data_IF_224938992110
#
_entry.id   IF_224938992110
#
_cell.length_a   1.000
_cell.length_b   1.000
_cell.length_c   1.000
_cell.angle_alpha   90.00
_cell.angle_beta   90.00
_cell.angle_gamma   90.00
#
_symmetry.space_group_name_H-M   'P 1'
#
loop_
_entity.id
_entity.type
_entity.pdbx_description
1 polymer ?
#
# COMPACT_ATOMS: atom_id res chain seq x y z
N UNK A 1 -3.17 25.33 5.47
CA UNK A 1 -2.36 24.05 4.80
C UNK A 1 -0.54 24.14 4.87
N UNK A 2 -0.05 23.77 5.35
CA UNK A 2 1.76 24.10 5.47
C UNK A 2 2.47 23.54 4.36
N UNK A 3 3.55 24.83 4.51
CA UNK A 3 4.13 24.22 2.76
C UNK A 3 5.05 22.96 2.38
N UNK A 4 4.86 22.28 3.80
CA UNK A 4 5.22 20.40 3.58
C UNK A 4 4.26 20.05 3.05
N UNK A 5 2.97 19.88 3.65
CA UNK A 5 2.43 19.58 2.88
C UNK A 5 1.75 19.28 1.52
N UNK A 6 2.01 20.35 0.89
CA UNK A 6 1.55 20.95 -0.34
C UNK A 6 2.64 20.20 -1.26
N UNK A 7 4.06 19.93 -0.52
CA UNK A 7 5.64 19.44 -1.34
C UNK A 7 5.11 18.04 -1.09
N UNK A 8 4.79 17.57 -0.30
CA UNK A 8 4.21 15.80 -0.34
C UNK A 8 3.37 15.64 -1.53
N UNK A 9 1.78 16.15 -1.53
CA UNK A 9 1.23 15.81 -2.12
C UNK A 9 1.44 16.40 -3.75
N UNK A 10 2.13 17.12 -4.09
CA UNK A 10 2.71 17.56 -5.27
C UNK A 10 3.72 16.65 -6.03
N UNK A 11 4.23 15.63 -5.26
CA UNK A 11 4.99 14.46 -6.02
C UNK A 11 4.67 13.48 -6.73
N UNK A 12 5.08 13.04 -7.97
CA UNK A 12 4.65 12.11 -8.47
C UNK A 12 6.02 10.76 -7.80
N UNK A 13 5.19 9.61 -8.11
CA UNK A 13 5.55 7.88 -8.22
C UNK A 13 5.68 6.95 -8.99
N UNK A 14 6.48 7.00 -9.49
CA UNK A 14 7.02 5.48 -10.51
C UNK A 14 5.80 4.02 -10.26
N UNK A 15 5.26 3.50 -11.07
CA UNK A 15 4.96 2.17 -10.85
C UNK A 15 5.64 1.30 -10.00
N UNK A 16 6.96 0.74 -10.14
CA UNK A 16 7.68 0.22 -9.09
C UNK A 16 7.50 0.44 -7.95
N UNK A 17 7.76 1.96 -7.23
CA UNK A 17 7.55 2.00 -5.86
C UNK A 17 6.35 2.12 -6.08
N UNK A 18 5.51 2.07 -6.46
CA UNK A 18 3.86 2.06 -6.19
C UNK A 18 3.72 0.97 -5.75
N UNK A 19 3.45 -0.48 -6.48
CA UNK A 19 3.44 -1.25 -6.45
C UNK A 19 4.40 -1.81 -5.03
N UNK A 20 5.36 -1.28 -5.18
CA UNK A 20 6.23 -2.04 -4.14
C UNK A 20 5.48 -1.66 -2.61
N UNK A 21 4.83 -0.17 -2.23
CA UNK A 21 3.98 0.14 -1.49
C UNK A 21 2.63 0.11 -0.95
N UNK A 22 2.14 -0.63 -2.45
CA UNK A 22 1.20 -1.21 -2.23
C UNK A 22 1.33 -2.63 -1.40
N UNK A 23 2.21 -3.45 -1.79
CA UNK A 23 2.23 -4.44 -0.81
C UNK A 23 2.67 -4.28 -0.02
N UNK A 24 4.03 -3.37 0.34
CA UNK A 24 4.14 -3.29 2.10
C UNK A 24 2.75 -2.13 2.65
N UNK A 25 1.85 -1.80 2.05
CA UNK A 25 1.30 -1.16 2.97
C UNK A 25 -0.18 -1.81 2.97
N UNK A 26 -0.86 -3.07 2.15
CA UNK A 26 -1.98 -3.36 2.35
C UNK A 26 -1.33 -4.96 2.77
N UNK A 27 -0.30 -5.62 2.98
CA UNK A 27 0.15 -7.00 3.13
C UNK A 27 1.23 -7.20 4.35
N UNK A 28 2.32 -6.60 3.93
CA UNK A 28 3.75 -6.57 4.97
C UNK A 28 3.79 -5.90 6.04
N UNK A 29 2.92 -4.92 6.01
CA UNK A 29 2.99 -3.85 7.10
C UNK A 29 2.13 -4.58 8.13
N UNK A 30 0.90 -5.07 7.69
CA UNK A 30 0.07 -5.22 8.77
C UNK A 30 0.33 -6.81 9.42
N UNK A 31 1.28 -7.19 8.70
CA UNK A 31 1.74 -8.57 9.70
C UNK A 31 2.78 -8.80 10.72
N UNK A 32 3.74 -7.59 9.91
CA UNK A 32 4.71 -7.66 11.05
C UNK A 32 4.43 -6.56 12.11
N UNK A 33 3.28 -5.53 11.74
CA UNK A 33 2.91 -4.83 12.50
C UNK A 33 2.01 -6.06 13.93
N UNK A 34 0.98 -7.20 13.21
CA UNK A 34 0.39 -7.68 14.33
C UNK A 34 1.23 -9.05 14.74
N UNK A 35 2.27 -9.29 14.53
CA UNK A 35 3.68 -9.99 14.71
C UNK A 35 3.98 -8.87 15.92
N UNK A 36 4.74 -8.11 16.04
CA UNK A 36 4.75 -7.42 16.95
C UNK A 36 4.35 -6.82 17.94
N UNK A 37 2.96 -6.89 17.64
CA UNK A 37 1.86 -6.05 18.63
C UNK A 37 1.72 -7.57 19.39
N UNK A 38 1.55 -8.58 18.94
CA UNK A 38 1.29 -10.09 19.50
C UNK A 38 2.47 -10.26 20.52
N UNK A 39 3.68 -10.13 20.02
CA UNK A 39 4.60 -10.46 21.08
C UNK A 39 4.92 -9.76 22.38
N UNK A 40 4.67 -8.82 22.28
CA UNK A 40 4.46 -7.54 23.28
C UNK A 40 3.18 -7.70 23.97
N UNK A 41 2.33 -8.32 23.48
CA UNK A 41 0.72 -8.49 24.50
C UNK A 41 0.09 -7.49 24.37
N UNK A 42 0.16 -6.82 22.84
CA UNK A 42 -0.42 -5.16 23.17
C UNK A 42 -2.01 -5.91 22.30
N UNK A 43 -3.13 -5.22 22.65
CA UNK A 43 -4.40 -5.19 22.10
C UNK A 43 -4.26 -4.74 20.68
N UNK A 44 -4.71 -5.86 19.57
CA UNK A 44 -4.80 -5.46 18.59
C UNK A 44 -6.19 -5.34 18.27
N UNK A 45 -6.88 -4.44 17.68
CA UNK A 45 -7.71 -4.13 17.24
C UNK A 45 -8.68 -5.07 15.97
N UNK A 46 -8.86 -5.88 16.18
CA UNK A 46 -9.80 -6.76 15.16
C UNK A 46 -10.93 -5.99 14.58
N UNK A 47 -10.97 -5.47 13.24
CA UNK A 47 -12.12 -4.63 12.83
C UNK A 47 -13.59 -5.80 13.20
N UNK A 48 -14.58 -5.00 12.58
CA UNK A 48 -15.80 -5.40 13.10
C UNK A 48 -16.37 -6.82 12.55
N UNK A 49 -16.41 -7.22 14.24
CA UNK A 49 -17.22 -8.94 13.89
C UNK A 49 -16.23 -9.96 14.41
N UNK A 50 -14.57 -9.87 14.79
CA UNK A 50 -13.75 -10.97 15.53
C UNK A 50 -14.24 -11.34 17.02
N UNK A 51 -15.07 -11.99 17.67
CA UNK A 51 -15.06 -12.54 19.02
C UNK A 51 -13.64 -13.42 19.25
N UNK A 52 -12.51 -13.43 18.36
CA UNK A 52 -11.86 -14.05 19.06
C UNK A 52 -10.34 -13.64 19.09
N UNK A 53 -9.84 -13.78 20.45
CA UNK A 53 -8.74 -13.37 19.96
C UNK A 53 -7.14 -13.53 19.91
N UNK A 54 -7.52 -14.40 18.84
CA UNK A 54 -6.31 -15.16 18.28
C UNK A 54 -5.79 -14.66 17.12
N UNK A 55 -6.29 -13.89 16.08
CA UNK A 55 -6.56 -13.90 14.86
C UNK A 55 -5.50 -13.02 14.72
N UNK A 56 -4.33 -12.85 13.74
CA UNK A 56 -3.59 -11.33 13.32
C UNK A 56 -4.77 -11.28 11.75
N UNK A 57 -5.17 -10.23 12.15
CA UNK A 57 -6.11 -9.30 11.00
C UNK A 57 -5.15 -8.58 9.64
N UNK A 58 -5.33 -8.78 8.84
CA UNK A 58 -4.83 -7.97 7.71
C UNK A 58 -5.50 -6.58 8.12
N UNK A 59 -6.48 -6.33 8.90
CA UNK A 59 -7.03 -5.03 8.56
C UNK A 59 -7.01 -4.42 9.64
N UNK A 60 -6.27 -5.00 10.97
CA UNK A 60 -5.75 -4.51 12.16
C UNK A 60 -5.73 -3.27 12.57
N UNK A 61 -4.53 -2.80 11.45
CA UNK A 61 -4.08 -1.65 11.18
C UNK A 61 -4.68 -0.09 10.03
N UNK A 62 -5.90 -1.14 9.85
CA UNK A 62 -6.56 -0.43 8.63
C UNK A 62 -6.49 1.81 8.84
N UNK A 63 -6.25 2.40 9.93
CA UNK A 63 -5.71 3.72 10.14
C UNK A 63 -5.10 3.73 9.56
N UNK A 64 -3.66 3.37 9.39
CA UNK A 64 -2.23 3.24 8.79
C UNK A 64 -2.35 2.78 7.42
N UNK A 65 -3.13 1.99 7.31
CA UNK A 65 -2.80 1.25 5.48
C UNK A 65 -3.55 2.14 4.66
N UNK A 66 -4.63 2.48 5.08
CA UNK A 66 -5.35 3.21 3.82
C UNK A 66 -4.94 4.73 3.78
N UNK A 67 -4.63 5.77 4.91
CA UNK A 67 -4.00 6.64 4.30
C UNK A 67 -2.39 6.43 3.94
N UNK A 68 -1.98 5.34 3.74
CA UNK A 68 -0.55 5.13 3.40
C UNK A 68 -0.82 4.45 1.55
N UNK A 69 -1.60 4.11 1.66
CA UNK A 69 -2.12 3.37 0.40
C UNK A 69 -2.80 4.47 -0.68
N UNK A 70 -3.84 5.34 -0.24
CA UNK A 70 -4.45 5.97 -0.12
C UNK A 70 -3.33 7.31 -1.41
N UNK A 71 -1.99 7.88 -0.22
CA UNK A 71 -1.35 8.38 -0.72
C UNK A 71 -0.67 8.16 -1.90
N UNK A 72 -0.34 6.72 -1.65
CA UNK A 72 0.66 6.37 -2.91
C UNK A 72 0.11 5.98 -4.33
N UNK A 73 -1.45 6.00 -3.88
CA UNK A 73 -2.37 6.18 -5.58
C UNK A 73 -2.68 7.30 -5.83
N UNK A 74 -2.66 8.55 -5.23
CA UNK A 74 -2.64 9.88 -5.67
C UNK A 74 -1.45 10.46 -6.17
N UNK A 75 -0.20 10.04 -5.59
CA UNK A 75 1.14 10.10 -6.26
C UNK A 75 1.25 9.56 -7.75
N UNK A 76 0.90 7.81 -7.66
CA UNK A 76 1.05 7.19 -8.99
C UNK A 76 -0.19 7.75 -10.41
N UNK A 77 -1.23 8.43 -9.67
CA UNK A 77 -2.27 9.39 -10.75
C UNK A 77 -1.66 10.41 -11.19
N UNK A 78 -1.37 11.43 -10.16
CA UNK A 78 -0.22 11.88 -10.63
C UNK A 78 0.91 11.45 -11.46
N UNK A 79 1.84 11.12 -11.22
CA UNK A 79 2.59 10.02 -12.29
C UNK A 79 2.00 9.95 -13.86
N UNK A 80 1.05 9.50 -14.16
CA UNK A 80 0.54 9.33 -14.95
C UNK A 80 0.25 10.35 -15.68
N UNK A 81 -0.29 11.91 -15.36
CA UNK A 81 -0.57 13.16 -15.50
C UNK A 81 -1.85 12.93 -15.45
N UNK A 82 -2.57 12.13 -14.50
CA UNK A 82 -4.33 12.63 -14.32
C UNK A 82 -4.46 13.60 -13.12
N UNK A 83 -6.03 13.47 -13.48
CA UNK A 83 -6.73 14.86 -12.87
C UNK A 83 -6.69 13.88 -11.01
N UNK A 84 -6.55 14.04 -9.82
CA UNK A 84 -6.02 13.86 -8.69
C UNK A 84 -7.40 13.24 -7.85
N UNK A 85 -8.57 14.06 -8.83
CA UNK A 85 -10.21 13.26 -8.45
C UNK A 85 -9.82 11.56 -8.47
N UNK A 86 -9.27 11.38 -9.34
CA UNK A 86 -9.25 9.64 -10.13
C UNK A 86 -8.46 8.93 -8.95
N UNK A 87 -7.91 9.50 -8.41
CA UNK A 87 -7.48 8.85 -7.02
C UNK A 87 -8.49 8.39 -6.20
N UNK A 88 -9.37 8.59 -5.77
CA UNK A 88 -10.31 8.33 -5.13
C UNK A 88 -11.36 7.09 -5.94
N UNK A 89 -11.48 7.31 -7.04
CA UNK A 89 -11.73 5.74 -8.07
C UNK A 89 -11.21 4.75 -7.58
N UNK A 90 -10.09 5.36 -8.16
CA UNK A 90 -8.25 4.11 -8.16
C UNK A 90 -8.34 3.28 -6.63
N UNK A 91 -9.21 3.76 -5.47
CA UNK A 91 -8.65 3.17 -4.41
C UNK A 91 -9.59 1.65 -4.08
N UNK A 92 -10.69 1.59 -4.99
CA UNK A 92 -11.37 0.39 -5.07
C UNK A 92 -10.31 -0.61 -5.90
N UNK A 93 -10.01 -1.92 -5.07
CA UNK A 93 -9.03 -3.09 -5.26
C UNK A 93 -9.22 -3.29 -6.53
N UNK A 94 -9.75 -3.61 -7.25
CA UNK A 94 -9.79 -4.23 -8.75
C UNK A 94 -9.70 -3.05 -9.83
N UNK A 95 -9.98 -1.99 -9.76
CA UNK A 95 -10.01 -0.63 -10.43
C UNK A 95 -8.09 -0.65 -10.55
N UNK A 96 -7.69 -0.34 -8.73
CA UNK A 96 -6.52 -0.26 -9.14
C UNK A 96 -5.42 -0.78 -9.42
N UNK A 97 -5.69 -2.27 -9.75
CA UNK A 97 -4.77 -3.15 -10.69
C UNK A 97 -4.64 -2.22 -11.86
N UNK A 98 -5.40 -1.50 -12.78
CA UNK A 98 -4.31 -1.14 -13.78
C UNK A 98 -3.58 0.09 -13.38
N UNK A 99 -3.44 0.82 -11.89
CA UNK A 99 -2.09 1.45 -11.66
C UNK A 99 -0.67 0.55 -11.91
N UNK A 100 -1.00 -0.76 -11.56
CA UNK A 100 0.34 -1.80 -11.65
C UNK A 100 0.71 -2.05 -12.57
N UNK A 101 0.14 -1.59 -14.24
CA UNK A 101 0.20 -2.05 -15.00
C UNK A 101 1.05 -0.93 -16.14
N UNK A 102 -0.26 0.29 -16.23
CA UNK A 102 -0.17 2.01 -16.79
C UNK A 102 1.11 1.90 -16.87
N UNK A 103 2.13 2.67 -17.54
CA UNK A 103 3.14 3.14 -17.66
C UNK A 103 2.76 4.67 -17.04
N UNK A 104 4.13 5.37 -16.16
CA UNK A 104 4.10 6.80 -16.24
C UNK A 104 4.66 7.43 -17.13
N UNK A 105 4.20 9.10 -17.08
CA UNK A 105 4.93 9.92 -18.08
C UNK A 105 6.29 10.08 -17.91
N UNK A 106 7.08 10.16 -19.22
CA UNK A 106 8.61 10.16 -18.90
C UNK A 106 9.01 11.49 -18.71
N UNK A 107 8.23 12.21 -19.13
CA UNK A 107 8.73 13.92 -19.05
C UNK A 107 8.04 14.36 -17.70
N UNK A 108 8.30 16.07 -17.52
CA UNK A 108 7.67 16.93 -16.50
C UNK A 108 6.35 16.46 -17.08
N UNK A 109 5.84 16.67 -16.15
CA UNK A 109 4.35 17.09 -16.14
C UNK A 109 3.43 18.00 -15.21
N UNK A 110 2.19 18.03 -15.07
CA UNK A 110 1.80 19.48 -14.63
C UNK A 110 2.17 18.95 -12.55
N UNK A 111 2.03 17.78 -12.22
CA UNK A 111 2.56 17.75 -11.48
C UNK A 111 4.45 17.78 -10.35
N UNK A 112 4.97 18.25 -11.85
CA UNK A 112 6.41 18.06 -11.49
C UNK A 112 7.12 17.30 -12.22
N UNK A 113 8.59 17.08 -12.23
CA UNK A 113 9.72 16.37 -12.56
C UNK A 113 9.02 14.98 -12.68
N UNK A 114 9.74 14.03 -13.30
CA UNK A 114 9.53 12.54 -13.64
C UNK A 114 10.30 12.31 -12.34
N UNK A 115 9.70 10.95 -11.65
CA UNK A 115 10.23 10.36 -10.11
C UNK A 115 11.22 9.94 -10.46
N UNK A 116 12.45 9.93 -9.46
CA UNK A 116 13.68 8.97 -9.83
C UNK A 116 12.96 7.31 -10.05
N UNK A 117 14.68 6.72 -10.45
CA UNK A 117 14.51 5.52 -10.80
C UNK A 117 14.44 4.61 -9.83
N UNK A 118 13.43 3.20 -9.76
CA UNK A 118 12.92 2.36 -8.62
C UNK A 118 14.59 1.97 -8.23
N UNK A 119 15.13 1.72 -7.13
CA UNK A 119 15.86 1.40 -6.66
C UNK A 119 15.49 -0.24 -6.27
N UNK A 120 16.88 -1.55 -6.07
CA UNK A 120 16.57 -3.04 -5.87
C UNK A 120 15.70 -3.44 -4.57
N UNK A 121 15.17 -2.57 -3.90
CA UNK A 121 14.73 -3.00 -2.70
C UNK A 121 13.20 -2.88 -3.45
N UNK A 122 12.64 -2.01 -4.18
CA UNK A 122 11.33 -1.40 -4.76
C UNK A 122 11.22 -2.97 -6.05
N UNK A 123 12.35 -2.72 -6.89
CA UNK A 123 12.14 -3.89 -7.63
C UNK A 123 11.61 -5.21 -6.97
N UNK A 124 12.27 -5.15 -5.70
CA UNK A 124 11.94 -6.77 -5.52
C UNK A 124 10.69 -7.05 -4.84
N UNK A 125 10.21 -5.76 -4.08
CA UNK A 125 9.25 -5.63 -3.41
C UNK A 125 8.02 -5.64 -4.85
N UNK A 126 8.00 -5.26 -6.01
CA UNK A 126 7.12 -5.09 -6.89
C UNK A 126 6.94 -6.19 -7.62
N UNK A 127 8.36 -6.60 -8.07
CA UNK A 127 8.26 -7.66 -9.08
C UNK A 127 7.93 -8.67 -8.03
N UNK A 128 8.28 -9.25 -7.02
CA UNK A 128 8.09 -10.52 -5.73
C UNK A 128 6.58 -10.00 -5.49
N UNK A 129 5.22 -9.43 -6.11
CA UNK A 129 4.27 -8.74 -5.70
C UNK A 129 3.52 -9.89 -5.81
N UNK A 130 3.15 -10.87 -6.16
CA UNK A 130 2.29 -12.52 -6.26
C UNK A 130 2.68 -13.03 -5.42
N UNK A 131 3.98 -13.70 -5.24
CA UNK A 131 4.35 -14.27 -4.17
C UNK A 131 4.38 -13.78 -2.68
N UNK A 132 4.33 -12.20 -2.41
CA UNK A 132 4.52 -11.58 -1.00
C UNK A 132 2.97 -11.55 -0.81
N UNK A 133 1.50 -11.16 -1.89
CA UNK A 133 0.55 -11.20 -1.68
C UNK A 133 0.26 -13.23 -0.97
N UNK A 134 0.50 -13.83 -1.97
CA UNK A 134 0.38 -15.01 -1.59
C UNK A 134 0.90 -15.83 -0.14
N UNK A 135 1.94 -15.15 0.06
CA UNK A 135 2.50 -16.16 1.31
C UNK A 135 1.43 -15.03 2.55
N UNK A 136 1.41 -13.89 2.11
CA UNK A 136 0.46 -13.72 3.49
C UNK A 136 -0.79 -13.52 3.57
N UNK A 137 -1.39 -14.33 2.43
CA UNK A 137 -2.93 -14.98 3.02
C UNK A 137 -2.54 -16.30 3.25
N UNK A 138 -1.42 -17.00 2.82
CA UNK A 138 -0.98 -18.12 3.19
C UNK A 138 -0.97 -18.59 5.02
N UNK A 139 -0.31 -17.46 5.35
CA UNK A 139 0.18 -17.12 6.39
C UNK A 139 -1.17 -16.90 7.66
N UNK A 140 -1.80 -15.84 6.78
CA UNK A 140 -3.52 -15.61 7.71
C UNK A 140 -4.29 -16.66 7.66
N UNK A 141 -4.60 -17.71 6.42
CA UNK A 141 -4.95 -18.59 6.85
C UNK A 141 -4.16 -19.96 7.56
N UNK A 142 -3.28 -20.50 7.24
CA UNK A 142 -2.74 -20.95 8.24
C UNK A 142 -2.59 -20.80 9.44
N UNK A 143 -2.77 -19.44 10.19
CA UNK A 143 -3.08 -19.01 11.31
C UNK A 143 -4.66 -19.17 11.74
N UNK A 144 -5.30 -18.95 11.05
CA UNK A 144 -6.97 -19.15 10.88
C UNK A 144 -7.38 -20.65 11.49
N UNK A 145 -6.31 -21.74 10.48
CA UNK A 145 -6.89 -22.99 11.03
C UNK A 145 -6.44 -23.62 11.71
N UNK A 146 -5.27 -23.11 12.43
CA UNK A 146 -4.74 -23.69 14.01
C UNK A 146 -5.86 -23.25 14.99
N UNK A 147 -6.41 -21.97 15.14
CA UNK A 147 -7.03 -21.91 16.47
C UNK A 147 -8.63 -22.06 16.31
#
# INVERSE_FOLDING_TARGET
MTKWVERLLQRRMNRVHYVGLAVVALYLLPLLLGAVFRRLGLPVYQGFGSGNSSMISLMAFWYLQIPLFAWGTLLRVQDIGWPRWVAAILWFPFINLLLWFWPGESQANQWGEPPAPAGIAARILAFGAPLWILLAYGLALWVLVQS
#
